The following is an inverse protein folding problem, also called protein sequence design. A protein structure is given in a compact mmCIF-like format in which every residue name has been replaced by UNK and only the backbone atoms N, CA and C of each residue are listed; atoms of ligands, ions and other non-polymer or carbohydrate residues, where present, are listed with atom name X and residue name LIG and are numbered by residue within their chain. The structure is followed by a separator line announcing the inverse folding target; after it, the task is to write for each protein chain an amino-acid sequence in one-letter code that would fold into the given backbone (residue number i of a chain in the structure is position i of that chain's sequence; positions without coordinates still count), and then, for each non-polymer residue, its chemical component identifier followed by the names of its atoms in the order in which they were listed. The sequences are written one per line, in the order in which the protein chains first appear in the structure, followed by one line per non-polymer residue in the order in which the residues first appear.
data_IF_041389016221
#
_entry.id   IF_041389016221
#
_cell.length_a   1.000
_cell.length_b   1.000
_cell.length_c   1.000
_cell.angle_alpha   90.00
_cell.angle_beta   90.00
_cell.angle_gamma   90.00
#
_symmetry.space_group_name_H-M   'P 1'
#
loop_
_entity.id
_entity.type
_entity.pdbx_description
1 polymer ?
#
# COMPACT_ATOMS: atom_id res chain seq x y z
N UNK A 1 13.99 -3.83 6.94
CA UNK A 1 12.52 -2.42 6.88
C UNK A 1 12.14 -3.36 5.17
N UNK A 2 10.70 -3.19 5.05
CA UNK A 2 10.44 -3.62 4.01
C UNK A 2 9.24 -2.54 2.83
N UNK A 3 9.66 -2.90 1.45
CA UNK A 3 9.01 -1.38 0.60
C UNK A 3 8.07 -2.96 -0.74
N UNK A 4 7.83 -1.73 -1.16
CA UNK A 4 6.26 -2.34 -2.46
C UNK A 4 6.82 -1.77 -3.36
N UNK A 5 6.81 -1.52 -4.74
CA UNK A 5 7.04 -0.55 -5.99
C UNK A 5 5.68 -0.59 -5.85
N UNK A 6 5.46 1.05 -6.49
CA UNK A 6 4.54 1.55 -7.50
C UNK A 6 4.91 1.90 -9.03
N UNK A 7 3.76 2.43 -9.66
CA UNK A 7 3.41 2.57 -10.77
C UNK A 7 4.37 3.46 -11.63
N UNK A 8 5.06 3.97 -10.75
CA UNK A 8 6.03 5.29 -11.00
C UNK A 8 7.39 4.41 -11.23
N UNK A 9 7.98 3.03 -10.96
CA UNK A 9 9.16 2.23 -10.63
C UNK A 9 8.91 1.18 -12.35
N UNK A 10 7.41 1.43 -12.43
CA UNK A 10 7.73 0.17 -13.89
C UNK A 10 7.38 1.55 -15.24
N UNK A 11 7.40 2.63 -15.20
CA UNK A 11 7.59 3.60 -16.46
C UNK A 11 9.92 3.69 -16.29
N UNK A 12 9.96 3.18 -15.44
CA UNK A 12 11.44 3.19 -15.46
C UNK A 12 11.74 2.16 -15.87
N UNK A 13 12.26 1.46 -14.60
CA UNK A 13 13.16 -0.11 -14.54
C UNK A 13 13.12 -0.84 -13.62
N UNK A 14 12.01 -1.54 -13.28
CA UNK A 14 11.22 -1.72 -11.81
C UNK A 14 12.52 -3.18 -11.47
N UNK A 15 13.70 -3.47 -12.02
CA UNK A 15 14.18 -4.14 -11.52
C UNK A 15 15.78 -3.14 -10.75
N UNK A 16 15.73 -2.68 -11.73
CA UNK A 16 17.02 -1.47 -11.58
C UNK A 16 16.74 -0.78 -9.85
N UNK A 17 15.42 -0.62 -10.06
CA UNK A 17 14.76 -0.25 -8.76
C UNK A 17 14.54 -0.84 -7.42
N UNK A 18 14.44 -2.34 -7.55
CA UNK A 18 14.76 -2.79 -6.71
C UNK A 18 15.77 -3.18 -6.28
N UNK A 19 16.70 -3.12 -7.17
CA UNK A 19 17.94 -3.96 -6.60
C UNK A 19 18.47 -3.08 -5.87
N UNK A 20 18.39 -1.35 -6.12
CA UNK A 20 19.14 -0.19 -5.72
C UNK A 20 18.13 -0.10 -3.80
N UNK A 21 17.04 -0.45 -3.71
CA UNK A 21 16.70 -0.50 -2.86
C UNK A 21 17.03 -1.97 -1.76
N UNK A 22 17.17 -2.78 -2.35
CA UNK A 22 18.00 -4.30 -1.90
C UNK A 22 18.97 -3.63 -1.55
N UNK A 23 20.01 -3.05 -2.21
CA UNK A 23 21.44 -2.38 -1.92
C UNK A 23 21.66 -1.58 -0.53
N UNK A 24 20.18 -1.08 -0.22
CA UNK A 24 19.96 -0.06 0.62
C UNK A 24 19.57 -0.49 2.18
N UNK A 25 19.59 -2.12 2.18
CA UNK A 25 18.93 -2.89 3.20
C UNK A 25 18.16 -3.10 3.23
N UNK A 26 16.94 -2.67 2.24
CA UNK A 26 15.62 -2.64 2.16
C UNK A 26 14.87 -3.92 1.48
N UNK A 27 14.46 -5.11 2.38
CA UNK A 27 13.97 -6.36 0.99
C UNK A 27 12.76 -5.11 0.45
N UNK A 28 12.37 -5.70 -0.78
CA UNK A 28 11.52 -5.27 -1.34
C UNK A 28 10.50 -6.80 -1.62
N UNK A 29 9.07 -6.89 -1.11
CA UNK A 29 8.12 -8.02 -1.48
C UNK A 29 7.51 -7.88 -2.70
N UNK A 30 7.48 -9.14 -3.24
CA UNK A 30 6.36 -8.89 -4.81
C UNK A 30 6.12 -9.95 -4.73
N UNK A 31 4.81 -10.16 -4.59
CA UNK A 31 3.38 -11.03 -4.43
C UNK A 31 3.77 -12.18 -3.47
N UNK A 32 4.70 -11.48 -2.56
CA UNK A 32 4.97 -12.40 -1.27
C UNK A 32 4.20 -12.61 -0.06
N UNK A 33 4.11 -13.49 0.40
CA UNK A 33 3.70 -12.79 2.31
C UNK A 33 4.37 -13.95 2.96
N UNK A 34 5.15 -13.17 3.85
CA UNK A 34 5.80 -13.62 4.69
C UNK A 34 5.75 -13.51 6.38
N UNK A 35 6.15 -14.03 7.14
CA UNK A 35 6.03 -14.01 9.11
C UNK A 35 6.77 -13.41 9.23
N UNK A 36 5.95 -11.93 10.07
CA UNK A 36 7.34 -11.62 10.99
C UNK A 36 7.35 -11.71 12.44
N UNK A 37 8.54 -12.12 13.19
CA UNK A 37 8.48 -12.43 14.30
C UNK A 37 7.84 -13.43 14.78
N UNK A 38 6.89 -14.50 13.90
CA UNK A 38 5.88 -14.64 14.04
C UNK A 38 4.72 -14.46 15.21
N UNK A 39 4.42 -12.84 14.84
CA UNK A 39 3.68 -12.06 15.00
C UNK A 39 2.64 -11.54 14.20
N UNK A 40 2.41 -11.47 13.48
CA UNK A 40 1.66 -11.19 11.94
C UNK A 40 2.12 -11.90 10.76
N UNK A 41 1.38 -11.51 9.51
CA UNK A 41 1.70 -11.82 8.60
C UNK A 41 2.32 -10.43 7.55
N UNK A 42 3.20 -10.17 6.88
CA UNK A 42 3.12 -9.03 6.12
C UNK A 42 3.21 -9.79 4.40
N UNK A 43 2.05 -8.81 3.86
CA UNK A 43 1.83 -9.20 2.36
C UNK A 43 2.28 -7.99 1.64
N UNK A 44 3.21 -8.27 0.36
CA UNK A 44 3.39 -7.25 -0.15
C UNK A 44 3.18 -7.37 -1.71
N UNK A 45 2.79 -6.60 -2.25
CA UNK A 45 2.43 -6.80 -3.89
C UNK A 45 2.76 -5.86 -4.43
N UNK A 46 3.02 -5.98 -5.95
CA UNK A 46 3.32 -5.01 -6.83
C UNK A 46 2.17 -4.43 -7.30
N UNK A 47 2.67 -3.14 -8.03
CA UNK A 47 1.82 -2.11 -8.38
C UNK A 47 0.76 -2.91 -9.91
N UNK A 48 -0.36 -2.73 -9.91
CA UNK A 48 -1.25 -3.40 -10.86
C UNK A 48 -0.60 -3.01 -12.66
N UNK A 49 0.49 -2.47 -12.81
CA UNK A 49 1.01 -2.60 -13.77
C UNK A 49 2.11 -3.71 -14.34
N UNK A 50 1.95 -4.39 -13.26
CA UNK A 50 2.81 -5.81 -13.24
C UNK A 50 1.82 -7.01 -13.66
N UNK A 51 1.69 -7.20 -15.11
CA UNK A 51 0.82 -8.38 -15.47
C UNK A 51 0.78 -9.88 -14.79
N UNK A 52 1.59 -9.81 -14.14
CA UNK A 52 1.83 -11.13 -13.44
C UNK A 52 1.61 -11.03 -12.25
N UNK A 53 1.08 -10.33 -11.65
CA UNK A 53 0.58 -9.87 -10.30
C UNK A 53 -0.62 -10.82 -10.20
N UNK A 54 -0.17 -11.75 -8.84
CA UNK A 54 -1.26 -12.34 -7.95
C UNK A 54 -2.81 -11.64 -7.54
N UNK A 55 -3.85 -12.41 -7.72
CA UNK A 55 -4.86 -11.88 -6.79
C UNK A 55 -4.25 -12.05 -5.32
N UNK A 56 -5.03 -10.93 -4.76
CA UNK A 56 -4.64 -10.67 -3.43
C UNK A 56 -4.97 -11.97 -2.53
N UNK A 57 -6.60 -12.89 -2.90
CA UNK A 57 -7.05 -13.67 -2.03
C UNK A 57 -5.74 -14.88 -1.56
N UNK A 58 -5.20 -15.27 -2.88
CA UNK A 58 -4.64 -16.32 -3.35
C UNK A 58 -2.69 -16.08 -2.33
N UNK A 59 -2.35 -14.45 -1.68
CA UNK A 59 -1.28 -14.36 -0.88
C UNK A 59 -2.39 -14.43 0.16
N UNK A 60 -3.61 -13.75 0.91
CA UNK A 60 -4.27 -14.30 2.12
C UNK A 60 -4.03 -15.75 2.52
N UNK A 61 -4.09 -16.18 1.42
CA UNK A 61 -4.41 -18.20 1.53
C UNK A 61 -3.22 -18.94 2.01
N UNK A 62 -1.60 -18.16 1.41
CA UNK A 62 -0.60 -18.04 2.40
C UNK A 62 -0.25 -18.52 3.90
N UNK A 63 -1.11 -17.40 4.32
CA UNK A 63 -0.79 -17.01 5.48
C UNK A 63 -1.97 -18.01 6.94
N UNK A 64 -1.22 -17.48 7.95
CA UNK A 64 -1.99 -18.64 9.30
C UNK A 64 -3.20 -17.48 9.31
N UNK A 65 -4.32 -18.05 9.52
CA UNK A 65 -5.53 -17.11 10.10
C UNK A 65 -5.81 -17.23 11.53
N UNK A 66 -4.87 -17.67 12.29
CA UNK A 66 -4.88 -17.44 14.14
C UNK A 66 -3.69 -16.20 13.83
N UNK A 67 -3.21 -15.17 12.84
CA UNK A 67 -2.42 -14.27 12.55
C UNK A 67 -2.72 -13.29 12.24
N UNK A 68 -2.55 -11.83 12.58
CA UNK A 68 -3.36 -10.50 11.97
C UNK A 68 -2.14 -10.68 10.38
N UNK A 69 -2.89 -10.24 9.96
CA UNK A 69 -2.62 -9.80 8.12
C UNK A 69 -2.12 -8.08 7.83
N UNK A 70 -0.75 -8.06 7.56
CA UNK A 70 -0.63 -6.56 7.13
C UNK A 70 -0.83 -6.48 5.61
N UNK A 71 -1.19 -6.07 4.84
CA UNK A 71 -0.95 -5.60 2.92
C UNK A 71 -0.39 -4.51 2.84
N UNK A 72 0.90 -4.27 2.48
CA UNK A 72 1.25 -3.60 1.82
C UNK A 72 0.96 -3.50 0.25
N UNK A 73 -0.15 -2.34 -0.04
CA UNK A 73 -0.65 -2.46 -1.57
C UNK A 73 -0.54 -1.19 -2.03
N UNK A 74 0.56 -0.76 -3.09
CA UNK A 74 0.78 0.93 -3.85
C UNK A 74 -0.55 1.45 -3.90
N UNK A 75 -1.43 1.45 -4.53
CA UNK A 75 -2.78 1.56 -5.11
C UNK A 75 -3.84 0.85 -4.00
N UNK A 76 -4.68 2.05 -3.71
CA UNK A 76 -6.04 1.65 -2.79
C UNK A 76 -7.53 1.75 -4.06
N UNK A 77 -6.93 1.10 -5.43
CA UNK A 77 -7.96 0.72 -5.65
C UNK A 77 -9.16 -0.64 -5.34
N UNK A 78 -8.36 -1.65 -4.61
CA UNK A 78 -9.31 -2.81 -4.52
C UNK A 78 -9.76 -2.68 -2.42
N UNK A 79 -9.59 -1.73 -2.23
CA UNK A 79 -9.61 -1.60 -0.95
C UNK A 79 -11.38 -2.55 -0.37
N UNK A 80 -12.36 -2.00 -1.44
CA UNK A 80 -13.67 -2.26 -0.99
C UNK A 80 -13.73 -4.09 -1.29
N UNK A 81 -12.31 -4.74 -1.97
CA UNK A 81 -12.67 -6.15 -1.85
C UNK A 81 -11.72 -6.79 -0.69
N UNK A 82 -10.95 -6.09 -0.67
CA UNK A 82 -9.55 -6.68 0.54
C UNK A 82 -10.69 -6.24 1.96
N UNK A 83 -11.38 -5.54 2.02
CA UNK A 83 -12.15 -5.45 3.41
C UNK A 83 -13.18 -6.75 3.61
N UNK A 84 -13.54 -7.71 2.43
CA UNK A 84 -14.31 -8.85 2.79
C UNK A 84 -12.96 -10.08 2.65
N UNK A 85 -11.44 -9.94 2.48
CA UNK A 85 -10.57 -10.63 3.18
C UNK A 85 -10.10 -10.56 4.60
N UNK A 86 -9.52 -11.38 5.04
CA UNK A 86 -9.03 -11.95 5.96
C UNK A 86 -7.43 -10.78 6.22
N UNK A 87 -7.67 -9.30 6.31
CA UNK A 87 -6.49 -8.54 5.91
C UNK A 87 -6.89 -7.47 7.51
N UNK A 88 -6.23 -7.43 8.57
CA UNK A 88 -6.42 -6.66 10.04
C UNK A 88 -6.37 -5.06 9.08
N UNK A 89 -5.42 -5.02 8.51
CA UNK A 89 -4.39 -3.64 7.94
C UNK A 89 -3.99 -3.55 7.03
N UNK A 90 -4.80 -2.61 5.91
CA UNK A 90 -3.82 -2.17 4.91
C UNK A 90 -3.22 -0.84 4.60
N UNK A 91 -2.06 -0.65 3.94
CA UNK A 91 -1.12 0.30 3.85
C UNK A 91 -1.37 0.67 2.44
N UNK A 92 -1.42 2.02 1.66
CA UNK A 92 -1.82 2.40 0.46
C UNK A 92 -0.97 3.84 0.19
N UNK A 93 -0.45 3.87 -0.66
CA UNK A 93 -0.06 5.28 -1.09
C UNK A 93 -0.69 6.13 -2.31
N UNK A 94 -0.09 6.28 -3.77
CA UNK A 94 -0.26 6.51 -4.81
C UNK A 94 -0.93 7.62 -5.22
N UNK A 95 -1.96 8.22 -4.17
CA UNK A 95 -3.47 9.43 -4.87
C UNK A 95 -2.71 11.11 -4.20
N UNK A 96 -1.76 10.49 -3.32
CA UNK A 96 -0.84 11.91 -2.79
C UNK A 96 -2.00 13.08 -2.47
N UNK A 97 -3.34 12.34 -1.68
CA UNK A 97 -4.19 13.35 -1.34
C UNK A 97 -4.59 14.11 -2.58
N UNK A 98 -4.56 13.94 -4.37
CA UNK A 98 -4.60 14.79 -5.28
C UNK A 98 -3.71 15.67 -5.51
N UNK A 99 -2.35 15.76 -4.49
CA UNK A 99 -1.48 16.96 -4.06
C UNK A 99 -1.61 18.34 -4.70
N UNK A 100 -2.76 18.67 -5.66
CA UNK A 100 -3.08 19.87 -6.27
C UNK A 100 -4.10 20.29 -5.93
N UNK A 101 -4.85 21.17 -5.26
CA UNK A 101 -6.27 21.28 -5.43
C UNK A 101 -6.79 22.01 -6.90
N UNK A 102 -7.59 21.85 -6.96
CA UNK A 102 -9.10 20.78 -6.54
C UNK A 102 -8.90 19.19 -6.91
N UNK A 103 -7.62 18.62 -6.94
CA UNK A 103 -7.74 17.41 -7.83
C UNK A 103 -7.83 16.16 -7.00
N UNK A 104 -7.73 16.63 -5.55
CA UNK A 104 -8.43 15.62 -4.16
C UNK A 104 -9.76 15.59 -4.27
N UNK A 105 -10.75 16.15 -5.16
CA UNK A 105 -12.04 15.71 -4.98
C UNK A 105 -12.14 14.72 -6.64
N UNK A 106 -11.25 15.02 -7.38
CA UNK A 106 -11.56 13.79 -8.68
C UNK A 106 -11.00 12.89 -7.68
N UNK A 107 -9.30 12.74 -7.18
CA UNK A 107 -9.27 11.09 -6.33
C UNK A 107 -10.51 10.76 -5.27
N UNK A 108 -11.28 11.36 -4.39
CA UNK A 108 -12.19 10.80 -3.70
C UNK A 108 -13.11 10.19 -4.67
N UNK A 109 -13.65 10.76 -5.93
CA UNK A 109 -14.32 10.19 -7.03
C UNK A 109 -13.97 8.81 -7.34
N UNK A 110 -12.75 8.44 -7.71
CA UNK A 110 -12.14 7.69 -8.49
C UNK A 110 -11.92 6.20 -7.42
N UNK A 111 -11.30 6.39 -5.98
CA UNK A 111 -10.38 5.86 -4.79
C UNK A 111 -11.40 5.48 -3.70
N UNK A 112 -12.74 5.35 -4.59
CA UNK A 112 -13.50 4.93 -3.59
C UNK A 112 -13.61 2.99 -2.45
N UNK A 113 -13.41 3.16 -1.62
CA UNK A 113 -14.43 3.81 -0.46
C UNK A 113 -12.86 4.70 0.12
N UNK A 114 -12.06 4.84 0.07
CA UNK A 114 -11.27 5.49 0.66
C UNK A 114 -9.66 6.08 -0.08
N UNK A 115 -9.66 7.57 -0.43
CA UNK A 115 -8.66 7.72 -1.10
C UNK A 115 -7.61 8.11 -0.39
N UNK A 116 -7.91 8.72 0.92
CA UNK A 116 -6.75 9.46 1.85
C UNK A 116 -7.33 9.52 3.46
N UNK A 117 -6.60 9.25 4.19
CA UNK A 117 -6.49 9.26 5.49
C UNK A 117 -7.01 7.74 6.11
N UNK A 118 -7.60 7.23 7.17
CA UNK A 118 -7.59 6.40 7.49
C UNK A 118 -9.11 6.00 7.94
N UNK A 119 -9.76 4.64 7.84
CA UNK A 119 -11.02 3.97 7.99
C UNK A 119 -10.93 2.73 7.71
N UNK A 120 -11.96 2.58 9.39
CA UNK A 120 -12.35 1.01 9.21
C UNK A 120 -13.45 0.38 8.62
N UNK A 121 -12.79 -0.47 7.80
CA UNK A 121 -14.10 -1.20 6.79
C UNK A 121 -14.25 -2.45 7.02
N UNK A 122 -15.12 -3.06 7.19
CA UNK A 122 -15.87 -4.47 7.60
C UNK A 122 -15.08 -4.60 8.51
N UNK A 123 -14.23 -5.76 8.72
CA UNK A 123 -13.43 -6.01 9.60
C UNK A 123 -11.39 -5.72 9.63
N UNK A 124 -11.64 -4.72 8.78
CA UNK A 124 -10.23 -4.41 8.38
C UNK A 124 -10.05 -2.61 8.42
N UNK A 125 -9.04 -2.31 8.76
CA UNK A 125 -7.92 -1.21 8.84
C UNK A 125 -7.44 -0.61 7.74
N UNK A 126 -7.66 0.47 7.06
CA UNK A 126 -7.50 0.79 6.12
C UNK A 126 -6.70 2.30 5.82
N UNK A 127 -5.35 2.69 5.39
CA UNK A 127 -4.72 4.04 5.43
C UNK A 127 -4.41 4.19 4.07
N UNK A 128 -4.60 5.25 3.64
CA UNK A 128 -4.09 5.94 2.55
C UNK A 128 -3.19 7.40 2.41
N UNK A 129 -2.02 7.37 2.12
CA UNK A 129 -1.36 8.08 2.81
C UNK A 129 -1.07 9.18 1.77
N UNK A 130 -1.10 10.31 1.79
CA UNK A 130 -0.59 11.36 0.86
C UNK A 130 0.84 11.46 0.62
N UNK A 131 1.99 10.83 1.33
CA UNK A 131 3.35 10.51 0.62
C UNK A 131 4.10 11.29 1.04
N UNK A 132 5.48 11.06 1.32
CA UNK A 132 6.28 12.14 1.55
C UNK A 132 6.78 12.83 0.24
N UNK A 133 6.94 12.28 -0.97
CA UNK A 133 7.56 12.45 -2.05
C UNK A 133 6.74 13.35 -2.95
N UNK A 134 6.32 13.88 -3.93
CA UNK A 134 5.77 14.97 -4.99
C UNK A 134 5.60 13.94 -6.13
N UNK A 135 4.19 13.92 -7.11
CA UNK A 135 4.28 13.06 -8.26
C UNK A 135 4.47 14.75 -9.54
N UNK A 136 4.82 14.48 -10.79
CA UNK A 136 5.31 15.50 -11.58
C UNK A 136 5.97 16.72 -11.05
N UNK A 137 5.00 17.86 -10.61
CA UNK A 137 5.40 19.15 -10.05
C UNK A 137 5.68 19.17 -8.98
N UNK A 138 7.00 19.46 -8.42
CA UNK A 138 7.70 19.59 -6.95
C UNK A 138 7.00 20.15 -6.15
N UNK A 139 5.75 20.61 -6.13
CA UNK A 139 5.00 21.16 -5.08
C UNK A 139 3.97 20.66 -4.75
N UNK A 140 2.84 21.33 -3.16
CA UNK A 140 1.54 20.63 -3.17
C UNK A 140 1.13 21.58 -2.71
N UNK A 141 -0.69 21.44 -3.15
CA UNK A 141 -1.56 22.73 -2.40
C UNK A 141 -3.13 22.18 -2.34
N UNK A 142 -3.24 22.09 -0.94
CA UNK A 142 -4.39 22.02 -0.27
C UNK A 142 -3.77 20.21 0.00
N UNK A 143 -2.40 19.60 0.17
CA UNK A 143 -2.39 17.92 0.64
C UNK A 143 -1.01 18.58 1.16
N UNK A 144 -0.42 18.16 2.09
CA UNK A 144 0.95 18.09 2.91
C UNK A 144 1.42 16.60 2.33
N UNK A 145 3.13 16.49 2.42
CA UNK A 145 3.82 15.49 2.81
C UNK A 145 3.81 15.16 3.88
N UNK A 146 3.72 13.74 4.42
CA UNK A 146 3.28 13.36 5.20
C UNK A 146 4.16 11.46 5.69
N UNK A 147 4.39 11.31 6.21
CA UNK A 147 4.86 9.91 7.25
C UNK A 147 3.43 9.60 8.42
N UNK A 148 2.95 8.01 8.08
CA UNK A 148 2.18 7.52 8.76
C UNK A 148 3.15 6.45 10.00
N UNK A 149 2.87 7.05 11.50
CA UNK A 149 3.09 6.39 12.62
C UNK A 149 2.31 4.98 12.66
N UNK A 150 2.30 4.03 12.80
CA UNK A 150 0.78 3.36 12.91
C UNK A 150 1.17 2.22 14.32
N UNK A 151 0.61 2.13 15.46
CA UNK A 151 0.82 1.06 16.27
C UNK A 151 -0.40 0.48 16.46
N UNK A 152 0.58 -0.50 16.13
CA UNK A 152 -0.63 -2.19 15.87
C UNK A 152 -0.47 -2.67 17.41
N UNK A 153 -1.58 -3.39 18.27
CA UNK A 153 -1.84 -3.89 19.53
C UNK A 153 -2.50 -4.90 19.48
N UNK A 154 -2.33 -5.87 19.83
CA UNK A 154 -2.84 -7.33 20.28
C UNK A 154 -3.76 -6.98 21.21
N UNK A 155 -4.90 -7.62 21.38
CA UNK A 155 -6.43 -8.08 22.22
C UNK A 155 -5.32 -8.56 23.31
#
# INVERSE_FOLDING_TARGET
MYATLGNHDYFINPQAITRAIEDAGITVLHDQAIPINRQFWLIGRPDNLDSHRLPTADLVRKTNPAQPVILMDHRPDHVAEHARLPIDLQVSGHVHNGQIFPANFIAQTIYRPLSYGYQAIGNGHFVVTSGYGFWGIPFRLGSQSEVWIIEVRGK
#
